data_IF_695057981144
#
_entry.id   IF_695057981144
#
_cell.length_a   1.000
_cell.length_b   1.000
_cell.length_c   1.000
_cell.angle_alpha   90.00
_cell.angle_beta   90.00
_cell.angle_gamma   90.00
#
_symmetry.space_group_name_H-M   'P 1'
#
loop_
_entity.id
_entity.type
_entity.pdbx_description
1 polymer ?
#
# COMPACT_ATOMS: atom_id res chain seq x y z
N UNK A 1 6.01 9.30 22.03
CA UNK A 1 7.15 9.10 20.56
C UNK A 1 6.33 8.79 19.67
N UNK A 2 6.73 9.20 18.30
CA UNK A 2 6.43 8.58 16.80
C UNK A 2 7.34 8.00 16.44
N UNK A 3 7.64 6.84 16.07
CA UNK A 3 8.30 6.08 15.27
C UNK A 3 8.23 5.78 13.65
N UNK A 4 8.45 5.98 12.13
CA UNK A 4 8.61 5.94 11.36
C UNK A 4 9.43 4.80 10.54
N UNK A 5 8.39 3.73 10.12
CA UNK A 5 9.07 3.12 9.19
C UNK A 5 8.46 2.81 7.97
N UNK A 6 7.18 3.52 7.62
CA UNK A 6 6.97 3.55 6.30
C UNK A 6 7.31 4.58 5.54
N UNK A 7 8.71 4.76 5.08
CA UNK A 7 9.63 5.46 4.48
C UNK A 7 11.29 4.83 5.02
N UNK A 8 11.60 6.41 5.01
CA UNK A 8 13.16 6.43 5.69
C UNK A 8 12.71 6.21 7.65
N UNK A 9 13.65 5.39 8.13
CA UNK A 9 13.68 5.48 9.76
C UNK A 9 13.71 6.98 9.97
N UNK A 10 12.64 7.17 10.97
CA UNK A 10 12.18 8.89 11.62
C UNK A 10 12.31 8.62 13.22
N UNK A 11 12.19 9.33 14.20
CA UNK A 11 11.91 8.91 15.17
C UNK A 11 11.86 10.72 15.96
N UNK A 12 10.43 10.81 16.70
CA UNK A 12 10.02 12.34 16.84
C UNK A 12 9.49 11.89 18.39
N UNK A 13 10.14 12.94 18.97
CA UNK A 13 9.51 12.76 20.71
C UNK A 13 8.70 14.10 20.33
N UNK A 14 8.23 14.51 21.31
CA UNK A 14 7.59 15.61 22.01
C UNK A 14 8.41 17.30 21.62
N UNK A 15 9.64 16.81 22.44
CA UNK A 15 10.54 17.56 22.15
C UNK A 15 11.66 17.98 20.62
N UNK A 16 11.26 17.19 19.49
CA UNK A 16 12.11 17.13 18.20
C UNK A 16 12.24 15.81 17.77
N UNK A 17 13.36 15.92 17.22
CA UNK A 17 13.73 14.82 16.10
C UNK A 17 14.69 13.76 16.82
N UNK A 18 14.97 12.55 17.04
CA UNK A 18 15.78 12.48 18.11
C UNK A 18 16.88 11.29 16.42
N UNK A 19 17.84 12.51 16.36
CA UNK A 19 19.19 12.14 15.79
C UNK A 19 20.04 10.81 15.99
N UNK A 20 20.06 10.05 15.27
CA UNK A 20 20.47 8.56 14.94
C UNK A 20 22.27 8.60 14.56
N UNK A 21 22.78 8.50 15.24
CA UNK A 21 24.37 8.68 15.11
C UNK A 21 25.00 7.86 13.89
N UNK A 22 24.31 7.28 12.75
CA UNK A 22 24.49 6.45 11.43
C UNK A 22 24.01 5.94 11.39
N UNK A 23 23.82 4.93 10.20
CA UNK A 23 23.75 3.35 9.51
C UNK A 23 23.49 2.35 10.21
N UNK A 24 24.33 1.92 10.82
CA UNK A 24 24.33 0.76 11.89
C UNK A 24 23.46 1.13 12.91
N UNK A 25 23.43 2.31 14.00
CA UNK A 25 22.34 2.52 14.99
C UNK A 25 20.94 2.78 14.94
N UNK A 26 20.44 2.87 13.07
CA UNK A 26 19.40 2.83 12.57
C UNK A 26 18.81 1.41 12.27
N UNK A 27 19.61 0.35 12.03
CA UNK A 27 19.73 -0.27 11.60
C UNK A 27 19.29 -1.21 13.22
N UNK A 28 20.23 -1.17 14.35
CA UNK A 28 19.91 -1.56 15.31
C UNK A 28 18.36 -1.31 15.66
N UNK A 29 17.89 0.13 15.75
CA UNK A 29 16.70 0.55 16.37
C UNK A 29 15.32 0.06 15.35
N UNK A 30 15.56 -0.22 14.00
CA UNK A 30 14.54 -0.41 13.31
C UNK A 30 14.32 -1.95 13.55
N UNK A 31 15.44 -3.09 14.28
CA UNK A 31 15.18 -4.46 14.23
C UNK A 31 14.79 -4.17 15.84
N UNK A 32 14.86 -3.56 16.67
CA UNK A 32 14.17 -3.50 17.84
C UNK A 32 12.63 -3.44 17.81
N UNK A 33 12.09 -2.28 16.72
CA UNK A 33 11.20 -1.52 16.46
C UNK A 33 10.27 -3.04 15.88
N UNK A 34 10.91 -3.58 15.04
CA UNK A 34 9.80 -4.47 14.45
C UNK A 34 9.87 -6.02 15.48
N UNK A 35 10.95 -5.51 16.31
CA UNK A 35 10.39 -6.60 17.67
C UNK A 35 9.17 -6.57 18.56
N UNK A 36 8.54 -5.24 18.04
CA UNK A 36 7.70 -4.84 18.99
C UNK A 36 7.58 -4.97 20.46
N UNK A 37 8.73 -4.36 21.22
CA UNK A 37 8.82 -4.65 23.13
C UNK A 37 9.50 -6.22 23.15
N UNK A 38 9.44 -6.91 22.07
CA UNK A 38 10.44 -7.90 22.55
C UNK A 38 12.07 -8.23 22.37
N UNK A 39 12.54 -8.61 23.50
CA UNK A 39 14.24 -8.80 23.42
C UNK A 39 15.18 -9.55 22.01
N UNK A 40 15.72 -9.05 21.63
CA UNK A 40 16.63 -8.74 20.25
C UNK A 40 17.58 -9.46 20.60
N UNK A 41 18.37 -11.23 20.58
CA UNK A 41 19.45 -11.43 21.29
C UNK A 41 20.77 -10.62 20.64
N UNK A 42 22.09 -10.45 21.51
CA UNK A 42 22.71 -9.90 21.03
C UNK A 42 23.47 -10.29 19.82
N UNK A 43 23.29 -12.14 19.27
CA UNK A 43 24.40 -12.51 18.61
C UNK A 43 23.31 -12.87 16.92
N UNK A 44 22.08 -12.54 17.13
CA UNK A 44 21.41 -12.01 16.30
C UNK A 44 21.55 -10.71 15.65
N UNK A 45 21.50 -9.30 16.36
CA UNK A 45 21.91 -8.27 16.21
C UNK A 45 23.07 -8.43 15.64
N UNK A 46 24.02 -9.07 16.30
CA UNK A 46 25.67 -8.99 15.50
C UNK A 46 25.81 -9.51 14.10
N UNK A 47 24.40 -10.79 13.90
CA UNK A 47 24.65 -11.73 12.95
C UNK A 47 23.86 -10.67 11.53
N UNK A 48 22.60 -10.11 12.01
CA UNK A 48 22.12 -9.29 10.77
C UNK A 48 23.03 -8.13 10.67
N UNK A 49 23.50 -7.08 11.28
CA UNK A 49 24.10 -6.49 10.81
C UNK A 49 25.82 -5.82 10.61
N UNK A 50 26.12 -6.90 11.17
CA UNK A 50 27.57 -7.07 10.31
C UNK A 50 28.03 -8.46 9.37
N UNK A 51 26.78 -9.62 9.28
CA UNK A 51 26.60 -10.56 8.21
C UNK A 51 28.08 -10.75 7.92
N UNK A 52 28.57 -11.52 6.94
CA UNK A 52 29.77 -11.70 6.56
C UNK A 52 31.44 -10.49 6.69
N UNK A 53 30.72 -9.67 6.79
CA UNK A 53 31.72 -8.34 7.33
C UNK A 53 32.18 -8.56 8.97
N UNK A 54 33.55 -8.36 8.74
CA UNK A 54 34.50 -9.29 9.99
C UNK A 54 34.80 -7.85 10.39
N UNK A 55 33.55 -7.27 11.63
CA UNK A 55 34.38 -6.38 12.41
C UNK A 55 35.15 -7.02 13.03
N UNK A 56 36.39 -6.50 13.96
CA UNK A 56 37.25 -7.44 14.30
C UNK A 56 36.92 -7.85 15.66
N UNK A 57 35.80 -7.24 16.21
CA UNK A 57 35.50 -7.65 17.58
C UNK A 57 33.57 -6.77 17.49
N UNK A 58 33.12 -7.56 16.98
CA UNK A 58 31.54 -7.08 16.79
C UNK A 58 30.75 -6.98 17.88
N UNK A 59 30.79 -7.58 19.01
CA UNK A 59 30.65 -7.58 20.45
C UNK A 59 30.72 -6.39 20.52
N UNK A 60 32.06 -5.72 20.77
CA UNK A 60 32.26 -4.67 21.51
C UNK A 60 31.78 -3.32 20.63
N UNK A 61 31.94 -3.74 19.25
CA UNK A 61 31.26 -2.36 18.23
C UNK A 61 29.48 -2.47 18.76
N UNK A 62 28.94 -3.68 18.74
CA UNK A 62 27.57 -3.27 19.22
C UNK A 62 27.47 -2.65 20.79
N UNK A 63 28.10 -3.00 21.39
CA UNK A 63 28.21 -1.84 22.77
C UNK A 63 28.36 -0.35 22.79
N UNK A 64 29.32 -0.51 22.03
CA UNK A 64 29.77 1.01 21.02
C UNK A 64 28.37 1.90 20.64
N UNK A 65 27.57 0.88 19.73
CA UNK A 65 26.59 1.73 19.29
C UNK A 65 25.66 1.60 19.79
N UNK A 66 24.72 0.67 21.28
CA UNK A 66 24.14 0.83 22.43
C UNK A 66 24.15 2.42 23.07
N UNK A 67 25.41 2.12 23.39
CA UNK A 67 26.07 3.41 24.33
C UNK A 67 25.24 4.69 23.52
N UNK A 68 26.29 4.81 22.38
CA UNK A 68 25.86 5.86 21.19
C UNK A 68 24.24 6.26 21.10
N UNK A 69 23.71 5.18 21.52
CA UNK A 69 21.78 5.12 21.51
C UNK A 69 21.05 5.63 22.68
N UNK A 70 21.70 4.99 23.48
CA UNK A 70 21.12 5.59 24.91
C UNK A 70 21.89 6.91 25.13
N UNK A 71 22.42 7.56 24.97
CA UNK A 71 22.91 8.93 24.68
C UNK A 71 21.95 10.08 23.54
N UNK A 72 21.44 9.39 23.00
CA UNK A 72 20.72 10.09 21.86
C UNK A 72 19.18 10.02 21.81
N UNK A 73 18.83 9.02 22.58
CA UNK A 73 17.56 8.78 23.44
C UNK A 73 17.27 9.77 24.51
N UNK A 74 18.61 9.84 25.66
CA UNK A 74 18.32 10.56 26.76
C UNK A 74 18.62 12.02 26.38
N UNK A 75 19.49 12.54 25.16
CA UNK A 75 19.30 14.44 24.32
C UNK A 75 18.18 14.00 24.22
N UNK A 76 16.99 13.40 24.30
CA UNK A 76 15.59 13.73 23.71
C UNK A 76 14.97 13.89 24.98
N UNK A 77 15.04 13.43 26.21
CA UNK A 77 14.47 13.24 27.42
C UNK A 77 13.79 11.81 27.60
N UNK A 78 14.26 10.61 27.11
CA UNK A 78 13.67 9.34 26.85
C UNK A 78 14.50 8.68 27.41
N UNK A 79 14.97 8.93 28.39
CA UNK A 79 16.21 8.13 29.11
C UNK A 79 15.39 6.75 29.43
N UNK A 80 15.95 5.53 29.11
CA UNK A 80 15.80 4.18 29.93
C UNK A 80 15.18 3.58 28.62
N UNK A 81 14.66 4.17 27.43
CA UNK A 81 14.03 3.07 26.25
C UNK A 81 14.79 1.86 25.52
N UNK A 82 16.03 2.22 25.45
CA UNK A 82 17.46 1.17 25.03
C UNK A 82 17.45 0.15 26.50
N UNK A 83 16.90 -0.80 26.96
CA UNK A 83 17.12 -1.81 27.61
C UNK A 83 17.86 -2.74 27.58
N UNK A 84 18.54 -3.69 28.03
CA UNK A 84 19.39 -4.70 28.31
C UNK A 84 18.76 -5.50 29.14
N UNK A 85 18.58 -6.56 28.64
CA UNK A 85 17.31 -7.32 28.90
C UNK A 85 17.70 -9.24 28.44
N UNK A 86 17.73 -10.19 29.41
CA UNK A 86 18.43 -11.70 29.12
C UNK A 86 19.22 -12.05 27.98
N UNK A 87 20.69 -11.22 28.21
CA UNK A 87 21.29 -11.56 27.09
C UNK A 87 21.28 -10.33 25.38
N UNK A 88 19.98 -9.93 25.81
CA UNK A 88 19.86 -9.18 24.38
C UNK A 88 19.43 -7.48 24.59
N UNK A 89 18.71 -7.06 23.72
CA UNK A 89 18.77 -5.75 23.51
C UNK A 89 16.43 -5.52 23.36
N UNK A 90 16.08 -4.46 23.81
CA UNK A 90 14.37 -4.53 23.59
C UNK A 90 14.69 -2.91 23.75
N UNK A 91 13.64 -2.42 22.27
CA UNK A 91 13.15 -0.78 22.61
C UNK A 91 12.09 -1.10 23.25
N UNK A 92 11.53 0.00 24.47
CA UNK A 92 10.85 -0.34 25.40
C UNK A 92 9.44 0.75 24.89
N UNK A 93 8.66 0.41 24.06
CA UNK A 93 7.32 1.33 23.28
C UNK A 93 6.24 1.70 24.77
N UNK A 94 6.15 3.09 24.90
CA UNK A 94 5.34 3.17 25.97
C UNK A 94 3.90 3.25 25.68
N UNK A 95 2.69 3.46 26.66
CA UNK A 95 0.85 3.29 25.54
C UNK A 95 0.89 4.22 24.95
N UNK A 96 1.64 5.30 25.43
CA UNK A 96 1.43 6.78 24.28
C UNK A 96 2.64 6.57 22.78
N UNK A 97 2.89 5.34 22.76
CA UNK A 97 3.90 5.80 21.78
C UNK A 97 3.12 5.04 20.19
N UNK A 98 3.25 5.66 19.10
CA UNK A 98 2.93 5.38 17.84
C UNK A 98 3.46 4.89 17.10
N UNK A 99 3.69 3.69 16.06
CA UNK A 99 4.39 3.57 15.56
C UNK A 99 3.88 3.01 14.47
N UNK A 100 3.74 3.84 13.56
CA UNK A 100 3.34 4.02 11.66
C UNK A 100 2.63 2.68 11.29
N UNK A 101 3.65 1.75 11.47
CA UNK A 101 3.64 0.36 10.39
C UNK A 101 2.42 -0.31 11.26
N UNK A 102 2.71 -0.69 12.61
CA UNK A 102 1.42 -1.25 13.51
C UNK A 102 0.27 -0.12 13.55
N UNK A 103 0.32 1.06 13.26
CA UNK A 103 -1.25 1.81 13.10
C UNK A 103 -1.64 1.32 11.60
N UNK A 104 -0.94 1.69 10.83
CA UNK A 104 -1.03 0.71 9.22
C UNK A 104 -1.48 -0.34 9.27
N UNK A 105 -1.42 -1.46 9.98
CA UNK A 105 -1.89 -2.44 9.93
C UNK A 105 -3.13 -3.18 10.48
N UNK A 106 -3.06 -2.03 11.59
CA UNK A 106 -4.81 -1.81 12.38
C UNK A 106 -5.74 -1.09 11.43
N UNK A 107 -5.10 0.15 11.03
CA UNK A 107 -6.35 0.59 9.77
C UNK A 107 -6.64 -0.58 8.94
N UNK A 108 -5.43 -1.20 7.88
CA UNK A 108 -6.02 -2.34 7.11
C UNK A 108 -7.01 -3.44 8.14
N UNK A 109 -6.89 -3.87 9.04
CA UNK A 109 -7.64 -5.25 9.94
C UNK A 109 -8.84 -4.45 10.08
N UNK A 110 -8.85 -2.84 10.08
CA UNK A 110 -10.34 -2.41 10.35
C UNK A 110 -11.08 -1.86 9.17
N UNK A 111 -10.08 -2.09 7.92
CA UNK A 111 -10.94 -1.45 6.74
C UNK A 111 -11.26 -2.87 6.25
N UNK A 112 -10.41 -3.88 6.52
CA UNK A 112 -11.35 -5.25 5.46
C UNK A 112 -12.18 -5.38 6.44
N UNK A 113 -12.84 -5.44 7.54
CA UNK A 113 -13.77 -5.68 8.32
C UNK A 113 -15.21 -4.29 8.16
N UNK A 114 -14.67 -3.86 7.59
CA UNK A 114 -15.59 -2.24 7.52
C UNK A 114 -16.21 -2.66 5.64
N UNK A 115 -15.06 -3.29 4.84
CA UNK A 115 -15.41 -3.92 3.66
C UNK A 115 -15.93 -5.55 3.74
N UNK A 116 -16.07 -5.82 4.82
CA UNK A 116 -17.05 -7.33 5.17
C UNK A 116 -18.44 -6.93 5.35
N UNK A 117 -18.99 -6.35 6.72
CA UNK A 117 -19.92 -5.46 6.91
C UNK A 117 -20.03 -4.21 6.03
N UNK A 118 -20.06 -4.07 4.60
CA UNK A 118 -20.46 -3.35 3.87
C UNK A 118 -20.13 -1.83 3.84
N UNK A 119 -19.76 -1.72 5.23
CA UNK A 119 -19.50 -0.20 5.69
C UNK A 119 -18.69 0.46 4.60
N UNK A 120 -18.91 0.29 3.66
CA UNK A 120 -18.15 1.37 2.20
C UNK A 120 -17.53 2.76 2.87
N UNK A 121 -18.31 3.47 3.54
CA UNK A 121 -17.15 4.78 3.66
C UNK A 121 -16.49 4.79 4.77
N UNK A 122 -16.91 4.25 5.58
CA UNK A 122 -15.97 3.54 6.96
C UNK A 122 -14.27 2.82 6.57
N UNK A 123 -14.91 2.15 5.04
CA UNK A 123 -13.43 1.55 4.94
C UNK A 123 -12.62 1.72 3.81
N UNK A 124 -13.06 2.55 3.06
CA UNK A 124 -12.55 3.63 2.38
C UNK A 124 -11.40 4.40 3.49
N UNK A 125 -12.49 5.44 4.63
CA UNK A 125 -11.94 6.40 5.22
C UNK A 125 -10.25 5.85 6.09
N UNK A 126 -10.38 4.60 6.75
CA UNK A 126 -9.71 3.90 7.29
C UNK A 126 -8.31 3.21 6.36
N UNK A 127 -8.95 3.01 4.97
CA UNK A 127 -7.96 2.13 4.48
C UNK A 127 -6.57 3.45 3.89
N UNK A 128 -7.36 4.64 3.47
CA UNK A 128 -7.34 5.69 2.99
C UNK A 128 -6.15 6.73 4.37
N UNK A 129 -6.20 6.48 5.82
CA UNK A 129 -5.86 7.22 6.36
C UNK A 129 -4.62 6.24 6.61
N UNK A 130 -4.77 5.20 6.97
CA UNK A 130 -3.91 4.27 6.45
C UNK A 130 -2.51 4.48 5.75
N UNK A 131 -3.10 4.56 4.28
CA UNK A 131 -2.15 4.82 3.21
C UNK A 131 -1.55 6.70 3.34
N UNK A 132 -2.23 7.16 4.38
CA UNK A 132 -1.42 8.86 4.65
C UNK A 132 -0.06 8.81 5.22
N UNK A 133 -0.28 7.25 6.01
CA UNK A 133 1.17 7.10 6.99
C UNK A 133 2.52 7.38 6.30
N UNK A 134 2.55 6.74 5.17
CA UNK A 134 3.52 6.22 4.39
C UNK A 134 4.34 7.27 3.32
N UNK A 135 5.30 7.58 3.36
CA UNK A 135 6.40 8.42 3.41
C UNK A 135 7.21 7.98 1.89
N UNK A 136 7.28 7.33 1.99
CA UNK A 136 8.13 6.52 0.84
C UNK A 136 7.87 4.69 0.43
N UNK A 137 9.43 4.25 -0.02
CA UNK A 137 9.25 2.95 0.34
C UNK A 137 9.63 2.25 1.72
N UNK A 138 8.73 1.57 2.36
CA UNK A 138 9.50 0.51 3.75
C UNK A 138 10.70 0.16 3.95
N UNK A 139 11.35 1.39 5.24
CA UNK A 139 12.69 1.10 5.37
C UNK A 139 13.58 1.25 4.59
N UNK A 140 13.42 2.04 4.21
CA UNK A 140 14.42 2.74 2.24
C UNK A 140 15.75 2.92 2.76
N UNK A 141 16.24 3.16 4.01
CA UNK A 141 17.39 3.25 4.30
C UNK A 141 18.16 2.51 5.24
N UNK A 142 17.90 1.25 5.05
CA UNK A 142 18.17 0.36 5.33
C UNK A 142 18.51 -1.08 4.90
N UNK A 143 19.55 -2.02 4.83
CA UNK A 143 19.70 -3.05 3.89
C UNK A 143 19.49 -4.11 5.18
N UNK A 144 19.78 -5.36 4.60
CA UNK A 144 19.69 -6.68 5.29
C UNK A 144 18.54 -7.77 4.55
N UNK A 145 18.75 -8.99 4.86
CA UNK A 145 17.65 -9.75 4.84
C UNK A 145 16.81 -9.89 5.52
N UNK A 146 16.64 -9.20 7.30
CA UNK A 146 15.52 -9.39 7.74
C UNK A 146 14.70 -7.84 7.12
N UNK A 147 15.28 -6.80 7.00
CA UNK A 147 14.56 -5.62 6.29
C UNK A 147 13.90 -5.47 5.02
N UNK A 148 14.52 -6.25 4.21
CA UNK A 148 13.91 -6.99 3.00
C UNK A 148 12.92 -7.85 3.29
N UNK A 149 12.54 -8.67 4.02
CA UNK A 149 11.63 -9.80 4.35
C UNK A 149 10.35 -8.62 5.07
N UNK A 150 10.60 -7.92 5.64
CA UNK A 150 9.44 -6.90 6.59
C UNK A 150 8.54 -6.07 5.20
N UNK A 151 10.19 -5.39 4.93
CA UNK A 151 9.56 -4.31 3.75
C UNK A 151 8.71 -5.27 2.24
N UNK A 152 9.12 -5.91 2.12
CA UNK A 152 8.21 -7.00 1.33
C UNK A 152 6.90 -7.43 1.65
N UNK A 153 7.13 -7.60 3.02
CA UNK A 153 5.61 -7.69 3.83
C UNK A 153 4.46 -7.08 3.69
N UNK A 154 5.14 -5.41 3.99
CA UNK A 154 4.49 -3.80 4.32
C UNK A 154 4.21 -3.74 2.76
N UNK A 155 4.81 -3.68 1.88
CA UNK A 155 4.64 -3.22 0.55
C UNK A 155 3.23 -4.35 -0.16
N UNK A 156 3.42 -5.79 0.26
CA UNK A 156 2.55 -6.25 -0.15
C UNK A 156 0.85 -5.78 0.92
N UNK A 157 0.63 -5.33 2.02
CA UNK A 157 0.04 -4.86 2.85
C UNK A 157 -0.76 -3.95 2.16
N UNK A 158 0.25 -2.90 1.47
CA UNK A 158 -0.03 -1.47 1.07
C UNK A 158 -0.73 -1.54 -0.08
N UNK A 159 -0.38 -2.71 -0.94
CA UNK A 159 -1.25 -2.92 -2.23
C UNK A 159 -2.36 -3.40 -2.24
N UNK A 160 -2.67 -4.16 -1.17
CA UNK A 160 -3.71 -4.85 -0.76
C UNK A 160 -4.71 -3.53 -0.03
N UNK A 161 -3.97 -3.06 0.82
CA UNK A 161 -5.25 -1.78 1.58
C UNK A 161 -5.37 -0.80 0.14
N UNK A 162 -4.61 -0.37 -1.08
CA UNK A 162 -4.65 0.23 -2.20
C UNK A 162 -6.11 -0.07 -2.69
N UNK A 163 -5.63 -1.80 -3.36
CA UNK A 163 -7.15 -2.36 -3.55
C UNK A 163 -8.35 -2.54 -3.12
N UNK A 164 -8.68 -2.50 -1.27
CA UNK A 164 -9.50 -2.56 -0.87
C UNK A 164 -9.64 -1.18 -0.43
N UNK A 165 -9.25 0.03 -0.40
CA UNK A 165 -9.60 1.73 -1.00
C UNK A 165 -10.55 1.54 -1.84
N UNK A 166 -10.06 1.17 -3.54
CA UNK A 166 -10.65 1.22 -4.84
C UNK A 166 -12.00 0.37 -4.71
N UNK A 167 -11.99 -1.30 -3.77
CA UNK A 167 -13.27 -1.76 -3.99
C UNK A 167 -14.47 -0.95 -3.30
N UNK A 168 -13.39 -0.29 -2.03
CA UNK A 168 -14.86 0.37 -1.34
C UNK A 168 -15.79 2.19 -2.45
N UNK A 169 -14.36 2.28 -2.53
CA UNK A 169 -14.81 3.60 -3.57
C UNK A 169 -15.93 3.50 -4.78
N UNK A 170 -15.40 2.08 -6.16
CA UNK A 170 -16.41 1.24 -7.03
C UNK A 170 -17.73 1.16 -5.82
N UNK A 171 -18.01 1.12 -4.94
CA UNK A 171 -19.40 0.35 -4.51
C UNK A 171 -19.47 1.69 -3.41
N UNK A 172 -18.95 3.21 -3.89
CA UNK A 172 -19.34 4.36 -3.45
C UNK A 172 -19.88 5.24 -4.42
N UNK A 173 -19.55 4.45 -5.52
CA UNK A 173 -19.94 5.25 -7.12
C UNK A 173 -18.66 5.97 -7.19
N UNK A 174 -17.73 6.25 -6.51
CA UNK A 174 -16.58 7.20 -7.10
C UNK A 174 -15.74 6.72 -8.36
N UNK A 175 -15.98 6.26 -9.06
CA UNK A 175 -15.63 5.61 -10.03
C UNK A 175 -14.20 6.28 -10.85
N UNK A 176 -14.64 7.52 -11.62
CA UNK A 176 -13.72 8.89 -12.36
C UNK A 176 -12.20 9.04 -11.36
N UNK A 177 -12.84 9.49 -9.83
CA UNK A 177 -11.40 9.58 -9.39
C UNK A 177 -10.60 8.25 -8.94
N UNK A 178 -10.63 6.88 -9.14
CA UNK A 178 -10.42 6.20 -9.15
C UNK A 178 -9.48 5.52 -10.19
N UNK A 179 -9.90 6.12 -11.60
CA UNK A 179 -9.23 5.78 -12.73
C UNK A 179 -7.97 6.50 -13.02
N UNK A 180 -7.28 7.13 -12.35
CA UNK A 180 -5.60 7.63 -12.13
C UNK A 180 -4.97 6.89 -11.29
N UNK A 181 -5.36 6.80 -10.27
CA UNK A 181 -4.82 5.69 -9.40
C UNK A 181 -4.60 4.16 -9.14
N UNK A 182 -5.88 3.41 -10.04
CA UNK A 182 -5.78 2.32 -10.11
C UNK A 182 -4.66 1.99 -12.17
N UNK A 183 -4.29 3.33 -12.59
CA UNK A 183 -3.45 3.36 -13.95
C UNK A 183 -2.09 3.57 -13.33
N UNK A 184 -1.90 4.24 -12.10
CA UNK A 184 -0.86 4.22 -11.33
C UNK A 184 -0.09 2.93 -10.62
N UNK A 185 -1.53 2.63 -10.26
CA UNK A 185 -0.84 0.94 -9.72
C UNK A 185 -0.52 -0.18 -10.57
N UNK A 186 -1.12 -0.58 -11.74
CA UNK A 186 -1.03 -0.74 -12.75
C UNK A 186 0.35 -0.69 -13.47
N UNK A 187 0.90 0.33 -13.65
CA UNK A 187 2.42 0.57 -14.20
C UNK A 187 3.10 0.33 -12.91
N UNK A 188 3.20 -0.12 -12.03
CA UNK A 188 3.96 -0.25 -10.87
C UNK A 188 3.67 -1.73 -10.76
N UNK A 189 2.83 -2.19 -10.57
CA UNK A 189 2.25 -4.08 -10.45
C UNK A 189 1.51 -4.57 -11.84
N UNK A 190 2.21 -4.48 -12.81
CA UNK A 190 1.44 -4.50 -14.31
C UNK A 190 0.88 -6.06 -14.23
N UNK A 191 1.22 -7.35 -13.92
CA UNK A 191 0.70 -8.43 -12.99
C UNK A 191 -0.61 -8.65 -12.44
N UNK A 192 -0.91 -7.78 -11.59
CA UNK A 192 -2.08 -7.94 -10.46
C UNK A 192 -3.46 -7.84 -11.52
N UNK A 193 -3.99 -8.61 -11.30
CA UNK A 193 -5.37 -9.15 -11.94
C UNK A 193 -6.45 -8.16 -11.42
N UNK A 194 -6.19 -8.44 -9.83
CA UNK A 194 -7.42 -7.58 -8.88
C UNK A 194 -7.30 -5.92 -9.45
N UNK A 195 -6.57 -5.11 -9.17
CA UNK A 195 -6.10 -3.57 -9.71
C UNK A 195 -6.83 -3.30 -11.30
N UNK A 196 -6.42 -4.47 -12.09
CA UNK A 196 -7.11 -4.20 -13.27
C UNK A 196 -8.51 -4.73 -13.72
N UNK A 197 -9.19 -5.46 -13.15
CA UNK A 197 -10.32 -5.85 -12.54
C UNK A 197 -11.38 -4.58 -12.14
N UNK A 198 -10.35 -4.01 -11.21
CA UNK A 198 -11.14 -2.63 -10.74
C UNK A 198 -10.98 -1.02 -12.08
N UNK A 199 -10.15 -1.31 -12.74
CA UNK A 199 -10.05 -0.31 -13.91
C UNK A 199 -11.08 -0.22 -14.30
N UNK A 200 -10.96 -2.26 -15.19
CA UNK A 200 -11.87 -1.89 -16.00
C UNK A 200 -13.42 -1.84 -15.78
N UNK A 201 -14.07 -2.03 -14.31
CA UNK A 201 -15.09 -1.59 -14.55
C UNK A 201 -15.31 -0.40 -13.93
N UNK A 202 -14.46 0.31 -12.95
CA UNK A 202 -14.26 1.93 -13.17
C UNK A 202 -14.77 2.89 -14.18
N UNK A 203 -13.45 1.99 -15.88
CA UNK A 203 -13.73 2.45 -17.03
C UNK A 203 -15.24 2.16 -17.51
N UNK A 204 -15.72 1.36 -17.17
CA UNK A 204 -16.94 1.03 -17.84
C UNK A 204 -18.13 1.59 -17.21
N UNK A 205 -18.37 1.70 -16.15
CA UNK A 205 -19.26 2.81 -15.29
C UNK A 205 -19.34 4.17 -15.69
N UNK A 206 -17.99 5.21 -16.24
CA UNK A 206 -17.96 6.14 -16.56
C UNK A 206 -17.93 5.90 -18.17
N UNK A 207 -18.64 4.70 -18.75
CA UNK A 207 -18.73 4.69 -20.15
C UNK A 207 -17.66 4.57 -20.96
N UNK A 208 -16.86 4.78 -20.56
CA UNK A 208 -15.59 4.38 -21.33
C UNK A 208 -15.11 2.89 -21.81
N UNK A 209 -16.21 2.05 -22.35
CA UNK A 209 -16.50 0.81 -22.86
C UNK A 209 -15.21 -0.01 -23.38
N UNK A 210 -14.44 0.88 -24.13
CA UNK A 210 -13.79 0.47 -24.99
C UNK A 210 -12.08 0.49 -24.25
N UNK A 211 -12.02 1.35 -23.50
CA UNK A 211 -10.61 1.39 -22.41
C UNK A 211 -10.83 0.34 -21.85
N UNK A 212 -11.67 0.10 -20.98
CA UNK A 212 -12.03 -1.42 -20.60
C UNK A 212 -11.96 -2.21 -21.09
N UNK A 213 -11.93 -2.47 -22.22
CA UNK A 213 -11.76 -3.87 -23.08
C UNK A 213 -10.11 -3.93 -23.28
N UNK A 214 -9.53 -2.29 -23.68
CA UNK A 214 -8.36 -2.44 -23.79
C UNK A 214 -7.17 -2.94 -22.96
N UNK A 215 -7.66 -2.41 -21.60
CA UNK A 215 -7.15 -3.00 -20.49
C UNK A 215 -6.79 -4.51 -19.82
N UNK A 216 -8.32 -4.91 -21.12
CA UNK A 216 -7.86 -6.48 -20.48
C UNK A 216 -7.15 -7.39 -21.46
N UNK A 217 -6.97 -6.97 -22.75
CA UNK A 217 -6.57 -7.07 -23.48
C UNK A 217 -4.87 -6.70 -23.00
N UNK A 218 -4.56 -5.84 -22.50
CA UNK A 218 -3.22 -5.51 -22.56
C UNK A 218 -2.33 -6.34 -21.57
N UNK A 219 -3.17 -6.73 -20.12
CA UNK A 219 -3.25 -7.42 -18.79
C UNK A 219 -3.13 -8.70 -19.38
N UNK A 220 -4.08 -9.43 -20.27
CA UNK A 220 -4.00 -10.85 -21.22
C UNK A 220 -2.40 -11.05 -21.67
N UNK A 221 -2.56 -9.90 -22.65
CA UNK A 221 -0.35 -10.72 -23.47
C UNK A 221 0.39 -10.19 -22.30
N UNK A 222 0.41 -9.30 -21.40
CA UNK A 222 1.47 -9.42 -20.40
C UNK A 222 1.40 -10.55 -19.44
N UNK A 223 0.77 -11.03 -19.22
CA UNK A 223 0.42 -12.36 -18.32
C UNK A 223 0.97 -13.66 -18.95
N UNK A 224 0.44 -13.74 -20.38
CA UNK A 224 0.91 -14.54 -21.43
C UNK A 224 2.29 -14.59 -21.72
N UNK A 225 2.80 -13.45 -21.67
CA UNK A 225 4.22 -12.89 -21.91
C UNK A 225 5.31 -13.07 -21.51
N UNK A 226 5.12 -12.66 -19.86
CA UNK A 226 5.89 -12.98 -18.43
C UNK A 226 5.54 -14.07 -17.75
N UNK A 227 4.24 -14.81 -17.54
CA UNK A 227 4.14 -15.61 -16.54
C UNK A 227 3.21 -17.60 -17.43
N UNK A 228 3.52 -17.24 -19.02
CA UNK A 228 2.68 -18.46 -19.94
C UNK A 228 1.23 -18.79 -19.51
N UNK A 229 0.56 -17.63 -18.74
CA UNK A 229 -0.66 -18.07 -18.23
C UNK A 229 -1.60 -17.10 -18.61
N UNK A 230 -3.06 -17.64 -18.86
CA UNK A 230 -4.41 -17.29 -18.83
C UNK A 230 -4.52 -16.50 -17.63
N UNK A 231 -5.13 -15.26 -18.24
CA UNK A 231 -6.27 -14.42 -16.85
C UNK A 231 -7.37 -15.29 -15.92
N UNK A 232 -7.03 -14.90 -15.02
CA UNK A 232 -8.06 -15.41 -13.97
C UNK A 232 -9.34 -15.94 -14.54
N UNK A 233 -10.16 -16.87 -13.87
CA UNK A 233 -11.88 -16.84 -13.90
C UNK A 233 -12.58 -15.12 -13.72
N UNK A 234 -12.02 -14.68 -12.76
CA UNK A 234 -12.77 -13.60 -12.50
C UNK A 234 -12.49 -12.27 -13.82
N UNK A 235 -11.40 -12.10 -14.13
CA UNK A 235 -11.17 -11.26 -15.11
C UNK A 235 -11.66 -11.72 -16.76
N UNK A 236 -11.77 -12.71 -17.03
CA UNK A 236 -12.51 -13.24 -17.70
C UNK A 236 -13.83 -13.28 -18.09
N UNK A 237 -14.64 -13.14 -16.76
CA UNK A 237 -16.34 -13.25 -16.82
C UNK A 237 -16.59 -11.80 -16.59
N UNK A 238 -15.24 -10.90 -15.94
CA UNK A 238 -15.77 -9.34 -15.96
C UNK A 238 -15.58 -9.06 -17.54
N UNK A 239 -14.97 -9.32 -18.26
CA UNK A 239 -14.41 -8.90 -19.89
C UNK A 239 -15.67 -9.53 -20.84
N UNK A 240 -16.04 -10.59 -20.36
CA UNK A 240 -16.92 -11.13 -21.02
C UNK A 240 -18.62 -10.57 -20.91
N UNK A 241 -18.84 -9.98 -18.91
CA UNK A 241 -19.72 -9.21 -18.73
C UNK A 241 -19.90 -7.72 -19.59
N UNK A 242 -18.47 -7.22 -19.71
CA UNK A 242 -18.72 -5.72 -20.15
C UNK A 242 -18.64 -5.76 -21.81
N UNK A 243 -18.67 -7.24 -22.38
CA UNK A 243 -19.20 -7.75 -24.10
C UNK A 243 -20.68 -7.17 -24.31
N UNK A 244 -21.08 -8.14 -22.86
CA UNK A 244 -22.63 -7.94 -23.53
C UNK A 244 -23.43 -7.12 -22.55
N UNK A 245 -22.53 -6.27 -21.91
CA UNK A 245 -23.24 -4.58 -21.14
C UNK A 245 -24.45 -5.41 -19.91
N UNK A 246 -23.93 -6.43 -19.51
CA UNK A 246 -24.84 -6.78 -18.51
C UNK A 246 -24.98 -5.86 -17.44
N UNK A 247 -26.23 -6.04 -16.83
CA UNK A 247 -27.10 -4.86 -15.88
C UNK A 247 -26.19 -4.78 -14.72
N UNK A 248 -25.61 -6.25 -14.56
CA UNK A 248 -25.14 -6.22 -12.90
C UNK A 248 -24.10 -5.55 -12.88
N UNK A 249 -23.19 -4.67 -14.17
CA UNK A 249 -21.74 -3.58 -14.13
C UNK A 249 -22.17 -2.43 -13.52
N UNK A 250 -23.78 -2.33 -13.27
CA UNK A 250 -24.11 -0.92 -13.29
C UNK A 250 -23.65 -0.63 -12.01
N UNK A 251 -23.08 0.34 -11.72
CA UNK A 251 -22.71 0.70 -10.08
C UNK A 251 -23.96 1.43 -9.17
N UNK A 252 -23.99 1.33 -7.40
CA UNK A 252 -24.93 2.16 -6.69
C UNK A 252 -25.46 3.77 -7.03
N UNK A 253 -26.87 3.71 -7.84
CA UNK A 253 -27.19 5.11 -7.94
C UNK A 253 -27.59 5.41 -9.48
N UNK A 254 -27.07 4.57 -10.44
CA UNK A 254 -27.55 5.01 -11.63
C UNK A 254 -28.90 4.10 -12.24
N UNK A 255 -30.11 4.80 -12.08
CA UNK A 255 -31.21 4.79 -12.70
C UNK A 255 -31.57 3.91 -13.81
N UNK A 256 -31.98 3.33 -13.98
CA UNK A 256 -32.54 2.63 -14.82
C UNK A 256 -33.10 3.54 -16.19
N UNK A 257 -32.37 3.56 -17.59
CA UNK A 257 -32.94 4.20 -18.60
C UNK A 257 -34.05 3.54 -19.06
N UNK A 258 -35.09 4.25 -18.52
CA UNK A 258 -36.55 3.29 -18.65
C UNK A 258 -37.78 3.16 -17.60
N UNK A 259 -37.56 3.54 -16.40
CA UNK A 259 -38.32 3.70 -15.42
C UNK A 259 -39.01 4.65 -15.21
N UNK A 260 -38.83 5.66 -15.55
CA UNK A 260 -39.57 7.58 -15.55
C UNK A 260 -40.10 7.51 -16.29
N UNK A 261 -40.69 6.90 -17.22
CA UNK A 261 -42.01 7.68 -18.08
C UNK A 261 -43.16 6.04 -18.56
N UNK A 262 -43.77 6.01 -17.42
CA UNK A 262 -45.10 4.99 -17.05
C UNK A 262 -46.36 5.47 -16.73
N UNK A 263 -46.06 6.46 -15.98
CA UNK A 263 -47.28 7.24 -14.96
C UNK A 263 -47.30 8.64 -15.97
N UNK A 264 -47.89 8.77 -17.20
CA UNK A 264 -48.59 9.98 -17.55
C UNK A 264 -49.89 9.92 -17.91
N UNK A 265 -50.57 10.18 -17.35
CA UNK A 265 -52.46 10.48 -17.84
C UNK A 265 -52.55 10.21 -19.50
N UNK A 266 -53.18 9.94 -20.25
CA UNK A 266 -53.59 9.95 -20.90
C UNK A 266 -54.60 11.10 -21.31
N UNK A 267 -53.98 12.10 -21.93
CA UNK A 267 -54.92 13.32 -22.32
C UNK A 267 -55.18 12.85 -23.80
N UNK A 268 -56.84 12.70 -23.98
CA UNK A 268 -57.64 12.34 -24.81
C UNK A 268 -57.20 13.54 -26.33
N UNK A 269 -57.19 12.94 -27.76
CA UNK A 269 -57.06 12.80 -28.68
C UNK A 269 -58.92 13.63 -29.15
N UNK A 270 -58.76 15.15 -29.36
CA UNK A 270 -59.65 15.48 -29.79
C UNK A 270 -59.78 16.48 -30.73
N UNK A 271 -60.41 16.17 -32.05
CA UNK A 271 -60.48 17.12 -33.13
C UNK A 271 -59.56 17.70 -34.09
N UNK A 272 -59.57 17.60 -35.18
CA UNK A 272 -59.21 18.73 -36.54
C UNK A 272 -60.10 19.70 -36.09
N UNK A 273 -59.65 21.30 -37.20
CA UNK A 273 -60.33 21.51 -38.45
C UNK A 273 -59.43 21.71 -39.66
N UNK A 274 -60.30 21.09 -40.74
CA UNK A 274 -60.58 21.41 -41.82
C UNK A 274 -59.40 22.47 -42.24
N UNK A 275 -59.39 22.18 -44.35
CA UNK A 275 -58.27 22.56 -45.05
C UNK A 275 -59.00 23.61 -45.64
N UNK A 276 -58.47 24.93 -45.96
CA UNK A 276 -58.44 25.84 -46.92
C UNK A 276 -57.57 27.22 -47.16
N UNK A 277 -56.89 27.16 -48.21
CA UNK A 277 -56.19 28.45 -48.00
C UNK A 277 -54.23 28.44 -49.10
N UNK A 278 -54.65 28.15 -50.02
CA UNK A 278 -53.66 28.26 -50.88
C UNK A 278 -53.55 29.60 -51.97
N UNK A 279 -52.64 30.50 -51.89
CA UNK A 279 -52.20 30.78 -53.27
C UNK A 279 -50.63 30.32 -53.67
N UNK A 280 -50.57 30.51 -54.54
CA UNK A 280 -48.92 30.07 -55.18
C UNK A 280 -48.04 31.35 -55.50
N UNK A 281 -46.87 30.67 -55.48
CA UNK A 281 -45.70 31.45 -56.11
C UNK A 281 -44.35 30.80 -56.26
N UNK A 282 -43.90 30.30 -56.94
CA UNK A 282 -42.49 29.97 -57.49
C UNK A 282 -41.88 31.04 -58.06
N UNK A 283 -40.75 30.61 -58.86
CA UNK A 283 -38.91 30.40 -58.10
C UNK A 283 -38.29 31.07 -58.72
N UNK A 284 -36.76 31.67 -57.89
CA UNK A 284 -35.68 32.03 -59.06
C UNK A 284 -34.52 31.21 -58.04
N UNK A 285 -33.37 31.03 -58.55
CA UNK A 285 -32.02 31.40 -58.32
C UNK A 285 -31.06 30.65 -57.61
N UNK A 286 -30.30 29.50 -57.94
CA UNK A 286 -29.11 29.07 -57.64
C UNK A 286 -27.84 29.63 -58.35
N UNK A 287 -26.69 29.01 -58.18
CA UNK A 287 -26.23 28.83 -57.33
C UNK A 287 -24.62 28.92 -56.53
N UNK A 288 -24.32 28.53 -55.35
CA UNK A 288 -22.48 28.99 -55.37
C UNK A 288 -22.23 28.39 -54.26
N UNK A 289 -20.63 27.99 -54.31
CA UNK A 289 -19.92 26.86 -53.80
C UNK A 289 -19.30 26.76 -52.62
N UNK A 290 -18.70 25.19 -52.55
CA UNK A 290 -18.17 24.42 -52.10
C UNK A 290 -17.09 25.26 -51.36
N UNK A 291 -16.27 25.00 -50.21
CA UNK A 291 -15.13 24.76 -49.25
C UNK A 291 -15.27 24.31 -48.17
N UNK A 292 -14.48 23.14 -47.68
CA UNK A 292 -13.22 22.02 -47.78
C UNK A 292 -13.29 21.52 -46.91
N UNK A 293 -12.91 20.00 -47.47
CA UNK A 293 -12.38 19.17 -46.01
C UNK A 293 -11.21 19.24 -45.79
N UNK A 294 -11.36 19.19 -44.49
CA UNK A 294 -9.53 19.42 -43.53
C UNK A 294 -9.37 17.95 -43.73
N UNK A 295 -8.09 17.64 -44.03
CA UNK A 295 -7.77 16.00 -43.63
C UNK A 295 -7.09 15.57 -42.21
N UNK A 296 -7.09 14.51 -42.09
CA UNK A 296 -6.58 14.11 -40.79
C UNK A 296 -5.04 13.80 -40.96
N UNK A 297 -3.85 13.94 -39.77
CA UNK A 297 -2.87 13.94 -40.05
C UNK A 297 -2.46 12.57 -39.61
N UNK A 298 -1.71 11.70 -40.47
CA UNK A 298 -1.09 10.71 -40.95
C UNK A 298 0.27 10.27 -39.55
N UNK A 299 0.62 9.15 -39.25
CA UNK A 299 1.50 9.24 -38.29
C UNK A 299 2.91 9.01 -38.42
N UNK A 300 3.54 9.66 -37.39
CA UNK A 300 5.12 9.96 -37.33
C UNK A 300 5.49 8.16 -37.24
N UNK A 301 6.59 8.20 -38.21
CA UNK A 301 7.60 6.82 -38.34
C UNK A 301 8.99 7.32 -37.77
N UNK A 302 9.29 6.17 -37.20
CA UNK A 302 10.74 5.92 -36.73
C UNK A 302 11.96 7.14 -36.69
N UNK A 303 12.61 6.41 -35.11
CA UNK A 303 14.47 6.32 -35.34
C UNK A 303 14.55 5.51 -33.84
N UNK A 304 15.49 5.14 -33.48
CA UNK A 304 15.71 4.67 -32.19
C UNK A 304 17.53 5.46 -32.73
N UNK A 305 18.26 5.38 -31.44
CA UNK A 305 18.86 6.37 -30.52
C UNK A 305 20.21 6.88 -31.20
N UNK A 306 20.56 7.92 -30.77
CA UNK A 306 21.95 8.77 -30.85
C UNK A 306 22.95 8.04 -29.67
N UNK A 307 24.40 8.07 -30.05
CA UNK A 307 25.43 7.90 -28.94
C UNK A 307 25.99 8.80 -28.31
N UNK A 308 25.84 8.56 -26.96
CA UNK A 308 26.91 9.43 -26.42
C UNK A 308 28.61 9.65 -26.79
N UNK A 309 29.41 10.69 -26.60
CA UNK A 309 30.82 10.78 -26.38
C UNK A 309 30.92 10.91 -25.31
N UNK A 310 32.95 10.46 -24.64
CA UNK A 310 33.08 10.08 -24.09
C UNK A 310 33.86 11.52 -23.24
N UNK A 311 33.71 11.50 -22.30
CA UNK A 311 34.69 12.39 -21.03
C UNK A 311 36.08 11.62 -21.36
N UNK A 312 36.89 12.95 -21.13
CA UNK A 312 38.05 13.23 -21.34
C UNK A 312 38.87 13.23 -19.59
N UNK A 313 39.39 12.44 -19.14
CA UNK A 313 40.36 12.45 -17.80
C UNK A 313 41.44 13.56 -18.21
N UNK A 314 41.24 14.50 -17.08
CA UNK A 314 42.76 15.03 -16.85
C UNK A 314 43.72 15.14 -15.81
N UNK A 315 44.64 14.52 -16.08
CA UNK A 315 45.63 14.01 -14.77
C UNK A 315 46.40 15.85 -14.66
N UNK A 316 46.64 16.32 -13.82
CA UNK A 316 47.73 17.16 -12.64
C UNK A 316 47.57 16.84 -11.04
N UNK A 317 48.82 16.19 -11.08
CA UNK A 317 49.98 16.18 -11.12
C UNK A 317 50.92 16.73 -10.31
N UNK A 318 51.21 16.52 -9.20
CA UNK A 318 52.16 17.12 -8.38
C UNK A 318 52.75 15.83 -7.40
N UNK A 319 53.93 15.84 -7.30
CA UNK A 319 54.86 15.07 -6.70
C UNK A 319 55.64 15.91 -5.52
N UNK A 320 55.94 15.44 -4.79
CA UNK A 320 56.96 15.49 -4.02
C UNK A 320 57.17 14.66 -2.61
N UNK A 321 57.59 13.14 -2.13
CA UNK A 321 58.78 13.03 -1.66
C UNK A 321 58.89 13.44 -0.44
N UNK A 322 59.08 12.48 0.87
CA UNK A 322 59.78 11.12 1.12
C UNK A 322 59.85 10.82 2.10
N UNK A 323 59.75 9.10 2.36
CA UNK A 323 61.21 8.72 2.82
C UNK A 323 60.77 6.96 3.41
N UNK A 324 61.92 6.36 3.02
CA UNK A 324 62.02 4.93 3.44
C UNK A 324 60.39 3.88 3.80
N UNK A 325 60.83 2.66 3.83
CA UNK A 325 62.12 1.68 2.82
C UNK A 325 61.83 0.42 3.23
N UNK A 326 61.21 -0.33 2.63
CA UNK A 326 62.05 -2.05 2.60
C UNK A 326 61.36 -2.51 1.30
N UNK A 327 61.36 -3.53 0.05
CA UNK A 327 61.85 -3.62 -1.15
C UNK A 327 61.66 -5.45 -0.80
N UNK A 328 61.02 -6.42 -1.07
CA UNK A 328 61.25 -7.78 -1.53
C UNK A 328 60.57 -7.71 -2.86
N UNK A 329 61.13 -8.10 -3.90
CA UNK A 329 61.11 -8.19 -5.18
C UNK A 329 59.74 -9.43 -5.78
N UNK A 330 59.65 -9.27 -6.67
CA UNK A 330 58.93 -9.80 -8.13
C UNK A 330 58.42 -11.49 -8.44
N UNK A 331 57.84 -11.47 -9.52
CA UNK A 331 56.80 -11.13 -10.42
C UNK A 331 55.94 -11.41 -10.66
N UNK A 332 55.56 -10.36 -12.28
CA UNK A 332 54.39 -11.21 -13.13
C UNK A 332 52.95 -11.27 -13.29
N UNK A 333 51.91 -10.89 -14.20
CA UNK A 333 52.21 -10.26 -15.41
C UNK A 333 50.14 -10.22 -15.80
N UNK A 334 50.03 -9.41 -16.27
CA UNK A 334 48.62 -8.36 -16.68
C UNK A 334 47.56 -9.85 -17.73
N UNK A 335 46.23 -9.80 -17.84
CA UNK A 335 45.64 -10.29 -18.75
C UNK A 335 44.26 -9.44 -18.52
N UNK A 336 43.73 -9.42 -19.54
CA UNK A 336 42.78 -8.16 -19.89
C UNK A 336 41.54 -8.83 -20.26
N UNK A 337 39.96 -7.88 -20.38
CA UNK A 337 39.36 -7.54 -20.82
C UNK A 337 37.98 -8.75 -20.92
N UNK A 338 37.10 -8.80 -20.25
CA UNK A 338 35.91 -8.85 -21.66
C UNK A 338 35.28 -10.21 -22.06
N UNK A 339 33.52 -10.20 -22.12
CA UNK A 339 32.87 -10.96 -22.50
C UNK A 339 31.91 -11.73 -21.82
N UNK A 340 30.61 -10.72 -21.43
CA UNK A 340 29.73 -10.66 -22.34
C UNK A 340 28.89 -12.62 -23.01
N UNK A 341 27.74 -12.48 -22.65
CA UNK A 341 26.86 -13.54 -22.99
C UNK A 341 26.28 -14.29 -24.46
N UNK A 342 26.38 -15.10 -24.94
CA UNK A 342 25.60 -15.09 -26.68
C UNK A 342 25.21 -16.69 -26.20
N UNK A 343 23.58 -16.79 -26.79
CA UNK A 343 23.09 -18.10 -26.57
C UNK A 343 22.85 -19.02 -27.59
N UNK A 344 22.47 -20.16 -26.90
CA UNK A 344 23.01 -21.73 -28.06
C UNK A 344 21.42 -21.35 -29.00
N UNK A 345 21.36 -21.41 -30.08
CA UNK A 345 20.13 -21.92 -31.14
C UNK A 345 20.68 -23.52 -31.59
N UNK A 346 19.48 -24.06 -31.23
CA UNK A 346 19.29 -25.26 -31.69
C UNK A 346 19.30 -25.64 -33.23
N UNK A 347 19.80 -26.88 -33.23
CA UNK A 347 19.43 -27.74 -34.48
C UNK A 347 20.02 -29.28 -34.57
N UNK A 348 18.88 -30.16 -34.94
CA UNK A 348 18.19 -31.29 -35.00
C UNK A 348 19.42 -32.06 -35.78
N UNK A 349 19.52 -33.70 -34.62
CA UNK A 349 20.47 -34.72 -35.50
C UNK A 349 19.65 -36.14 -35.02
N UNK A 350 19.51 -36.39 -36.45
CA UNK A 350 18.57 -38.04 -36.18
C UNK A 350 19.49 -39.10 -35.44
N UNK A 351 18.42 -40.36 -35.00
CA UNK A 351 18.73 -41.70 -35.25
C UNK A 351 19.33 -42.68 -33.65
N UNK A 352 17.83 -43.15 -33.54
CA UNK A 352 18.01 -44.69 -32.69
C UNK A 352 18.79 -45.86 -33.37
N UNK A 353 18.74 -46.93 -32.63
CA UNK A 353 18.52 -47.32 -31.66
C UNK A 353 19.04 -47.78 -30.21
N UNK A 354 18.39 -48.74 -29.25
CA UNK A 354 18.20 -49.56 -28.37
C UNK A 354 19.10 -49.19 -27.06
N UNK A 355 18.25 -49.33 -25.77
CA UNK A 355 17.93 -50.17 -24.74
C UNK A 355 17.41 -49.60 -23.23
N UNK A 356 15.92 -50.05 -23.54
CA UNK A 356 15.08 -50.84 -22.35
C UNK A 356 15.49 -50.28 -21.08
N UNK A 357 14.95 -49.56 -19.95
CA UNK A 357 14.76 -49.26 -18.46
C UNK A 357 13.57 -49.04 -18.49
N UNK A 358 12.95 -49.45 -17.65
CA UNK A 358 11.17 -49.07 -17.05
C UNK A 358 10.98 -47.33 -15.51
N UNK A 359 10.61 -47.20 -15.92
CA UNK A 359 10.42 -46.09 -14.81
C UNK A 359 9.53 -46.59 -13.34
N UNK A 360 10.28 -46.16 -12.30
CA UNK A 360 9.61 -46.46 -11.15
C UNK A 360 8.32 -45.44 -10.81
N UNK A 361 7.65 -45.88 -10.18
CA UNK A 361 6.32 -44.68 -9.64
C UNK A 361 6.74 -44.94 -8.38
N UNK A 362 6.62 -43.64 -7.91
CA UNK A 362 6.38 -43.44 -6.39
C UNK A 362 5.06 -42.92 -6.10
N UNK A 363 4.08 -43.63 -5.40
CA UNK A 363 2.82 -43.64 -4.87
C UNK A 363 3.32 -42.59 -3.88
N UNK A 364 2.18 -41.75 -3.68
CA UNK A 364 1.76 -41.15 -2.30
C UNK A 364 0.48 -41.75 -1.38
N UNK A 365 1.54 -42.34 -0.24
CA UNK A 365 -0.16 -42.67 0.65
C UNK A 365 -1.27 -41.82 1.07
N UNK A 366 -2.10 -42.71 1.16
CA UNK A 366 -3.51 -41.78 1.44
C UNK A 366 -3.46 -41.86 2.85
N UNK A 367 -4.30 -40.34 3.42
CA UNK A 367 -5.21 -40.43 4.93
C UNK A 367 -6.56 -40.82 5.33
N UNK A 368 -6.47 -41.97 6.06
CA UNK A 368 -8.13 -42.47 5.83
C UNK A 368 -8.75 -41.99 7.09
N UNK A 369 -9.51 -41.21 6.76
CA UNK A 369 -10.75 -41.02 8.02
C UNK A 369 -11.67 -42.55 7.98
N UNK A 370 -11.91 -42.50 9.23
CA UNK A 370 -12.46 -43.54 9.32
C UNK A 370 -13.65 -43.11 10.51
N UNK A 371 -14.81 -42.89 10.73
CA UNK A 371 -15.67 -42.69 11.67
C UNK A 371 -16.22 -44.21 12.17
N UNK A 372 -16.54 -44.25 13.89
CA UNK A 372 -17.40 -45.67 13.87
C UNK A 372 -17.62 -45.65 15.39
N UNK A 373 -18.62 -45.31 15.95
CA UNK A 373 -19.35 -45.77 17.16
C UNK A 373 -19.18 -46.89 17.90
N UNK A 374 -19.48 -46.62 18.71
CA UNK A 374 -19.81 -47.95 19.67
C UNK A 374 -19.46 -47.27 21.53
N UNK A 375 -20.35 -47.80 22.08
CA UNK A 375 -20.53 -47.47 23.45
C UNK A 375 -19.92 -48.89 23.72
N UNK A 376 -19.80 -48.72 25.55
CA UNK A 376 -20.17 -50.08 26.29
C UNK A 376 -20.87 -49.08 27.82
N UNK A 377 -21.72 -49.79 28.39
CA UNK A 377 -22.36 -49.60 29.93
C UNK A 377 -21.60 -49.49 30.50
N UNK A 378 -21.35 -49.04 31.71
CA UNK A 378 -21.32 -49.27 33.14
C UNK A 378 -20.33 -49.98 33.79
N UNK A 379 -19.90 -49.50 35.33
CA UNK A 379 -19.60 -49.40 36.89
C UNK A 379 -17.97 -49.01 36.49
N UNK A 380 -17.61 -48.37 37.81
CA UNK A 380 -18.30 -48.12 39.19
C UNK A 380 -17.64 -47.37 39.75
N UNK A 381 -18.19 -46.70 40.47
CA UNK A 381 -17.18 -46.25 41.84
C UNK A 381 -16.33 -45.30 41.54
N UNK A 382 -16.46 -43.93 42.36
CA UNK A 382 -15.47 -42.63 42.76
C UNK A 382 -16.32 -41.55 43.03
N UNK A 383 -16.75 -41.34 43.98
CA UNK A 383 -16.98 -40.19 45.02
C UNK A 383 -16.00 -39.41 45.15
N UNK A 384 -15.82 -37.84 44.17
CA UNK A 384 -15.56 -36.88 44.92
C UNK A 384 -16.16 -35.57 44.52
N UNK A 385 -17.06 -34.85 45.51
CA UNK A 385 -17.69 -33.86 45.91
C UNK A 385 -17.14 -32.64 45.13
N UNK A 386 -17.70 -31.40 44.25
CA UNK A 386 -16.85 -30.45 44.37
C UNK A 386 -17.50 -29.21 45.41
N UNK A 387 -16.70 -28.63 45.79
CA UNK A 387 -16.53 -27.80 47.24
C UNK A 387 -17.12 -26.57 46.56
N UNK A 388 -18.22 -25.76 47.02
CA UNK A 388 -18.72 -24.15 46.78
C UNK A 388 -17.83 -23.36 47.54
N UNK A 389 -18.30 -21.98 46.72
CA UNK A 389 -16.99 -21.06 46.20
C UNK A 389 -16.93 -19.86 47.96
N UNK A 390 -15.62 -19.51 48.28
CA UNK A 390 -16.28 -18.30 49.73
C UNK A 390 -16.98 -17.02 49.37
N UNK A 391 -18.01 -16.79 50.12
CA UNK A 391 -18.46 -15.42 50.36
C UNK A 391 -18.12 -14.43 51.03
N UNK A 392 -17.41 -13.16 51.23
CA UNK A 392 -17.16 -12.55 52.70
C UNK A 392 -16.70 -11.00 51.93
N UNK A 393 -17.58 -10.28 51.64
CA UNK A 393 -17.29 -8.93 51.47
C UNK A 393 -17.82 -8.26 53.06
N UNK A 394 -17.64 -7.19 53.84
CA UNK A 394 -18.25 -6.63 54.60
C UNK A 394 -18.66 -5.17 54.39
N UNK A 395 -20.35 -4.60 54.74
CA UNK A 395 -20.42 -3.13 54.15
C UNK A 395 -21.07 -2.75 55.63
N UNK A 396 -20.73 -1.19 55.66
CA UNK A 396 -21.15 -0.57 57.19
C UNK A 396 -22.05 -0.31 57.08
N UNK A 397 -22.45 0.30 58.63
CA UNK A 397 -24.23 0.30 59.03
C UNK A 397 -24.81 1.87 58.60
N UNK A 398 -26.20 1.71 58.41
CA UNK A 398 -27.49 2.61 58.62
C UNK A 398 -27.73 3.97 58.19
N UNK A 399 -28.44 4.22 57.45
CA UNK A 399 -29.12 5.57 56.91
C UNK A 399 -30.25 5.96 57.64
N UNK A 400 -31.31 6.41 57.70
CA UNK A 400 -31.97 7.23 56.55
C UNK A 400 -32.72 8.57 55.81
N UNK A 401 -33.34 9.07 55.01
CA UNK A 401 -34.63 9.82 54.77
C UNK A 401 -35.04 10.26 53.21
N UNK A 402 -35.93 9.79 53.00
CA UNK A 402 -36.84 10.38 52.17
C UNK A 402 -36.59 11.50 50.61
N UNK A 403 -37.28 10.83 49.81
CA UNK A 403 -37.78 10.97 48.18
C UNK A 403 -39.04 11.43 48.66
N UNK A 404 -40.10 12.77 47.56
CA UNK A 404 -39.61 12.73 46.62
C UNK A 404 -40.34 14.27 45.34
N UNK A 405 -39.92 13.65 44.40
CA UNK A 405 -41.17 14.46 42.82
C UNK A 405 -41.09 15.59 43.18
N UNK A 406 -41.04 16.21 41.60
CA UNK A 406 -41.66 16.21 40.30
C UNK A 406 -41.40 16.76 39.41
N UNK A 407 -41.90 16.35 38.07
CA UNK A 407 -41.38 16.61 37.01
C UNK A 407 -41.18 18.32 36.46
N UNK A 408 -40.95 18.52 34.62
CA UNK A 408 -41.12 19.11 34.23
C UNK A 408 -40.42 20.65 33.42
N UNK A 409 -39.58 20.23 31.97
CA UNK A 409 -39.79 21.10 30.95
C UNK A 409 -39.65 22.31 31.13
N UNK A 410 -38.71 23.47 30.19
CA UNK A 410 -39.13 24.31 29.44
C UNK A 410 -37.83 24.85 29.15
N UNK A 411 -37.17 25.20 27.85
CA UNK A 411 -36.69 25.79 26.72
C UNK A 411 -38.13 26.46 26.34
N UNK A 412 -37.90 28.05 26.22
CA UNK A 412 -36.72 28.51 25.02
C UNK A 412 -36.50 30.38 25.16
N UNK A 413 -35.20 30.32 24.99
CA UNK A 413 -34.50 31.44 23.60
C UNK A 413 -34.96 32.91 24.68
N UNK A 414 -34.37 33.96 24.33
CA UNK A 414 -33.74 35.53 24.48
C UNK A 414 -33.66 36.15 25.21
N UNK A 415 -32.36 37.04 25.00
CA UNK A 415 -32.11 38.23 25.22
C UNK A 415 -30.82 38.41 24.55
N UNK A 416 -30.76 39.70 24.08
CA UNK A 416 -29.78 40.39 22.90
C UNK A 416 -28.96 41.30 24.24
N UNK A 417 -27.53 41.52 23.99
CA UNK A 417 -26.96 42.71 24.28
C UNK A 417 -25.25 42.94 24.70
N UNK A 418 -24.98 43.40 23.57
CA UNK A 418 -23.34 44.34 23.23
C UNK A 418 -22.71 44.33 24.13
N UNK A 419 -21.34 44.01 23.75
CA UNK A 419 -20.05 44.64 24.81
C UNK A 419 -18.47 44.35 23.42
N UNK A 420 -18.66 45.52 22.89
CA UNK A 420 -17.24 45.53 21.93
C UNK A 420 -15.84 45.72 23.23
N UNK A 421 -15.33 44.85 22.63
CA UNK A 421 -13.67 46.24 21.94
C UNK A 421 -12.54 45.04 21.62
N UNK A 422 -11.97 45.48 20.62
CA UNK A 422 -10.39 45.00 19.47
C UNK A 422 -9.37 45.37 20.47
N UNK A 423 -8.09 44.77 19.80
CA UNK A 423 -7.03 45.50 19.55
C UNK A 423 -6.52 45.17 18.70
N UNK A 424 -5.93 45.81 17.83
CA UNK A 424 -5.34 46.37 16.32
C UNK A 424 -4.03 45.76 15.99
N UNK A 425 -4.02 45.56 14.82
CA UNK A 425 -2.66 45.18 13.83
C UNK A 425 -1.69 45.86 14.12
N UNK A 426 -0.51 44.83 14.18
CA UNK A 426 0.79 45.94 13.71
C UNK A 426 1.21 44.61 12.63
N UNK A 427 1.26 45.00 10.99
CA UNK A 427 2.34 44.59 10.51
C UNK A 427 3.76 45.39 10.70
N UNK A 428 4.93 44.87 10.47
CA UNK A 428 6.18 45.25 9.93
C UNK A 428 6.99 44.33 9.10
N UNK A 429 6.60 44.26 8.25
CA UNK A 429 8.09 43.90 6.70
C UNK A 429 9.19 44.85 7.11
N UNK A 430 10.46 43.86 7.33
CA UNK A 430 11.61 44.28 6.84
C UNK A 430 12.59 43.82 5.90
N UNK A 431 12.86 43.96 4.80
CA UNK A 431 14.12 43.96 3.87
C UNK A 431 15.12 44.93 3.61
N UNK A 432 15.81 45.51 3.63
CA UNK A 432 16.58 45.47 3.04
C UNK A 432 18.28 45.69 3.69
N UNK A 433 19.56 45.02 2.87
CA UNK A 433 20.94 45.72 2.74
C UNK A 433 21.71 46.31 3.44
N UNK A 434 22.56 45.43 4.14
CA UNK A 434 24.19 45.49 3.78
C UNK A 434 25.05 46.97 3.24
N UNK A 435 26.03 46.69 4.49
CA UNK A 435 27.23 47.49 3.63
C UNK A 435 27.72 49.45 4.06
N UNK A 436 28.79 49.35 4.06
CA UNK A 436 29.27 49.70 5.51
C UNK A 436 30.25 50.65 5.56
N UNK A 437 30.98 51.39 6.71
CA UNK A 437 32.34 51.96 7.26
C UNK A 437 32.39 52.38 8.48
#
# INVERSE_FOLDING_TARGET
MHFALLGRLRLRTGSGVVGLPGPVSRSIVARLLLARGGVVQRDTLIDELWGEREARNPANALQVQITKLRAAFAAQGEEGRLESRHGGYRLVLGPQDELDAALFETAVREGRRSLADQAYEQAERRLRDGLSLWQGRALDDLDGPAFHAERVRLEELRLSALEGAASAGLELGRTADLVPELKALLSVEPLRERPRAQLMLALYRCGRHAEALAVYEEGRRRLNAELGVAPSPELRDLHAAVLRHEPSLRGPGRPLPGAAEADGPTAQLSSAPDRRGLPPHQPSGAPGPAAALVPAPAPYSASAPARDPPHRATCAGHWARSSAGARISTPCTPWSTGRAWSPWSGRAGSARPGSRWRPAHWHSPPVTVSGGWTSPRSATAGSWRPSPPPSGCPTPPYGPTSRPTTTCTGSPRCWTGAGRCSPSTTASTFSTRSRPS
#
